data_IF_463498611731
#
_entry.id   IF_463498611731
#
_cell.length_a   1.000
_cell.length_b   1.000
_cell.length_c   1.000
_cell.angle_alpha   90.00
_cell.angle_beta   90.00
_cell.angle_gamma   90.00
#
_symmetry.space_group_name_H-M   'P 1'
#
loop_
_entity.id
_entity.type
_entity.pdbx_description
1 polymer ?
#
# COMPACT_ATOMS: atom_id res chain seq x y z
N UNK A 1 35.84 -6.65 -29.99
CA UNK A 1 35.67 -7.15 -28.80
C UNK A 1 34.40 -6.49 -28.18
N UNK A 2 33.48 -7.28 -28.13
CA UNK A 2 32.14 -6.28 -27.74
C UNK A 2 31.96 -5.19 -26.85
N UNK A 3 31.29 -4.20 -27.11
CA UNK A 3 30.54 -3.31 -26.21
C UNK A 3 29.44 -3.89 -25.71
N UNK A 4 29.58 -4.22 -24.76
CA UNK A 4 28.27 -4.48 -23.48
C UNK A 4 27.58 -3.10 -23.25
N UNK A 5 26.80 -2.42 -24.27
CA UNK A 5 25.63 -1.17 -23.85
C UNK A 5 24.71 -1.99 -22.86
N UNK A 6 24.54 -1.31 -21.97
CA UNK A 6 22.89 -1.32 -21.12
C UNK A 6 22.24 -1.85 -21.16
N UNK A 7 21.81 -2.59 -20.10
CA UNK A 7 20.77 -4.22 -19.98
C UNK A 7 19.90 -3.27 -18.70
N UNK A 8 19.55 -2.33 -18.00
CA UNK A 8 18.64 -2.24 -17.61
C UNK A 8 17.39 -2.88 -17.81
N UNK A 9 17.17 -4.20 -17.41
CA UNK A 9 16.01 -5.11 -17.24
C UNK A 9 14.42 -4.08 -17.51
N UNK A 10 13.49 -4.31 -18.40
CA UNK A 10 12.78 -3.29 -18.91
C UNK A 10 11.66 -3.75 -18.38
N UNK A 11 11.96 -4.75 -17.08
CA UNK A 11 10.60 -5.11 -15.74
C UNK A 11 11.23 -4.89 -14.56
N UNK A 12 11.85 -3.95 -14.50
CA UNK A 12 12.04 -3.46 -13.48
C UNK A 12 10.97 -2.64 -12.63
N UNK A 13 9.24 -3.18 -13.00
CA UNK A 13 8.31 -2.69 -13.09
C UNK A 13 7.44 -3.44 -12.34
N UNK A 14 7.53 -5.14 -11.92
CA UNK A 14 6.86 -5.41 -11.54
C UNK A 14 6.95 -6.48 -10.55
N UNK A 15 7.44 -5.36 -9.11
CA UNK A 15 7.73 -5.89 -7.81
C UNK A 15 6.35 -4.87 -6.99
N UNK A 16 5.76 -4.27 -7.73
CA UNK A 16 4.77 -3.40 -6.27
C UNK A 16 4.47 -4.67 -5.46
N UNK A 17 4.61 -5.16 -4.57
CA UNK A 17 4.07 -5.79 -3.60
C UNK A 17 2.70 -5.25 -3.20
N UNK A 18 2.02 -6.01 -3.67
CA UNK A 18 0.19 -5.85 -3.58
C UNK A 18 0.58 -6.60 -1.97
N UNK A 19 -0.05 -5.48 -0.94
CA UNK A 19 -0.23 -5.99 0.24
C UNK A 19 -1.76 -6.63 0.56
N UNK A 20 -2.45 -7.29 1.39
CA UNK A 20 -3.37 -7.36 1.62
C UNK A 20 -3.54 -7.24 3.33
N UNK A 21 -4.43 -6.79 3.68
CA UNK A 21 -4.74 -6.50 5.04
C UNK A 21 -6.05 -6.15 5.47
N UNK A 22 -6.35 -5.89 6.32
CA UNK A 22 -7.53 -5.49 7.15
C UNK A 22 -7.85 -4.09 7.87
N UNK A 23 -8.85 -3.42 7.82
CA UNK A 23 -9.04 -2.37 7.94
C UNK A 23 -8.60 -2.46 9.60
N UNK A 24 -8.69 -2.00 10.32
CA UNK A 24 -8.35 -1.84 12.19
C UNK A 24 -8.71 -0.85 12.60
N UNK A 25 -9.08 0.37 12.21
CA UNK A 25 -10.03 1.65 12.16
C UNK A 25 -9.97 2.75 10.84
N UNK A 26 -10.58 3.37 10.79
CA UNK A 26 -10.77 4.06 9.85
C UNK A 26 -11.67 5.45 10.46
N UNK A 27 -11.12 6.52 10.45
CA UNK A 27 -11.92 7.99 11.26
C UNK A 27 -12.67 8.53 9.67
N UNK A 28 -13.80 8.51 9.41
CA UNK A 28 -14.26 9.27 8.00
C UNK A 28 -13.83 10.57 8.15
N UNK A 29 -14.68 11.11 9.34
CA UNK A 29 -14.40 13.12 9.93
C UNK A 29 -13.12 13.45 9.49
N UNK A 30 -12.24 12.72 10.18
CA UNK A 30 -10.63 12.94 10.15
C UNK A 30 -9.33 12.58 8.84
N UNK A 31 -10.59 11.69 7.64
CA UNK A 31 -9.54 11.36 7.03
C UNK A 31 -8.93 10.34 7.12
N UNK A 32 -8.54 9.74 8.31
CA UNK A 32 -7.05 8.64 8.44
C UNK A 32 -7.62 7.52 9.38
N UNK A 33 -7.01 6.35 8.88
CA UNK A 33 -7.15 4.94 9.62
C UNK A 33 -5.59 3.88 9.75
N UNK A 34 -5.70 3.00 9.82
CA UNK A 34 -4.76 2.17 10.38
C UNK A 34 -5.56 0.64 9.66
N UNK A 35 -4.41 -0.05 8.85
CA UNK A 35 -4.09 -1.08 8.12
C UNK A 35 -3.57 -2.15 8.78
N UNK A 36 -3.87 -3.59 8.95
CA UNK A 36 -3.26 -4.39 9.63
C UNK A 36 -2.98 -5.94 8.30
N UNK A 37 -1.26 -5.91 8.06
CA UNK A 37 -1.07 -6.43 6.97
C UNK A 37 -1.68 -8.09 7.29
N UNK A 38 -1.96 -8.63 6.24
CA UNK A 38 -2.48 -10.34 6.79
C UNK A 38 -1.26 -11.39 6.86
N UNK A 39 -0.05 -10.91 6.20
CA UNK A 39 1.10 -11.02 6.30
C UNK A 39 2.18 -11.20 7.54
N UNK A 40 2.64 -9.75 7.76
CA UNK A 40 3.39 -9.26 8.38
C UNK A 40 3.13 -9.10 9.91
N UNK A 41 1.47 -9.06 10.07
CA UNK A 41 1.05 -8.36 11.57
C UNK A 41 1.31 -7.12 11.49
N UNK A 42 1.74 -6.19 10.65
CA UNK A 42 2.52 -4.90 10.82
C UNK A 42 1.17 -3.82 10.78
N UNK A 43 1.04 -2.85 11.17
CA UNK A 43 0.08 -1.75 11.04
C UNK A 43 0.62 -0.60 10.15
N UNK A 44 0.32 -0.49 9.16
CA UNK A 44 0.41 0.56 8.33
C UNK A 44 -1.02 1.74 7.94
N UNK A 45 -0.05 3.21 8.31
CA UNK A 45 -0.90 4.11 8.28
C UNK A 45 -1.71 4.66 6.95
N UNK A 46 -2.98 4.48 6.91
CA UNK A 46 -3.69 5.11 5.75
C UNK A 46 -4.61 6.50 5.79
N UNK A 47 -4.44 7.29 4.78
CA UNK A 47 -4.73 8.38 4.20
C UNK A 47 -6.24 8.28 3.36
N UNK A 48 -7.00 9.31 3.60
CA UNK A 48 -8.06 9.48 2.71
C UNK A 48 -7.86 9.86 1.50
N UNK A 49 -6.53 10.24 0.75
CA UNK A 49 -5.86 10.53 -0.08
C UNK A 49 -5.49 9.51 -1.03
N UNK A 50 -4.91 8.35 -0.21
CA UNK A 50 -4.70 6.97 -0.86
C UNK A 50 -5.86 6.07 -0.81
N UNK A 51 -6.78 6.40 -0.59
CA UNK A 51 -8.10 5.39 -0.96
C UNK A 51 -8.72 5.55 -2.23
N UNK A 52 -8.54 4.00 -2.90
CA UNK A 52 -9.27 4.29 -4.22
C UNK A 52 -10.66 4.09 -3.91
N UNK A 53 -11.01 3.11 -3.02
CA UNK A 53 -12.56 2.66 -2.56
C UNK A 53 -12.91 3.23 -1.19
N UNK A 54 -13.85 3.80 -0.92
CA UNK A 54 -14.17 4.15 0.29
C UNK A 54 -14.17 2.58 1.50
N UNK A 55 -13.38 2.67 2.51
CA UNK A 55 -13.31 1.76 3.36
C UNK A 55 -13.92 2.11 4.64
N UNK A 56 -13.85 0.81 5.31
CA UNK A 56 -14.91 1.02 6.64
C UNK A 56 -13.80 0.38 7.79
N UNK A 57 -13.68 -0.08 9.19
CA UNK A 57 -13.96 -0.78 10.10
C UNK A 57 -13.85 -2.28 9.97
N UNK A 58 -12.86 -2.93 9.69
CA UNK A 58 -13.36 -4.80 9.58
C UNK A 58 -13.14 -5.51 7.90
N UNK A 59 -12.87 -3.96 6.98
CA UNK A 59 -13.00 -4.32 5.82
C UNK A 59 -11.73 -5.35 5.41
N UNK A 60 -11.89 -6.48 4.38
CA UNK A 60 -10.39 -6.59 3.55
C UNK A 60 -10.32 -6.11 2.17
N UNK A 61 -8.61 -5.46 2.83
CA UNK A 61 -8.13 -4.14 1.19
C UNK A 61 -7.08 -5.03 0.95
N UNK A 62 -6.75 -4.31 -0.17
CA UNK A 62 -5.62 -4.56 -0.78
C UNK A 62 -5.23 -3.29 -1.08
N UNK A 63 -4.02 -3.14 -0.88
CA UNK A 63 -2.96 -1.78 -1.07
C UNK A 63 -1.62 -2.38 -1.25
N UNK A 64 -0.78 -0.74 -1.40
CA UNK A 64 0.82 -0.79 -2.04
C UNK A 64 1.35 0.45 -0.43
N UNK A 65 2.70 0.01 -0.50
CA UNK A 65 3.33 0.62 0.53
C UNK A 65 4.33 1.45 0.13
N UNK A 66 4.15 2.61 0.60
CA UNK A 66 5.21 3.85 0.31
C UNK A 66 5.79 4.12 1.56
N UNK A 67 7.16 4.90 2.20
CA UNK A 67 7.86 5.52 2.71
C UNK A 67 7.35 6.79 2.71
N UNK A 68 6.25 7.54 3.70
CA UNK A 68 5.79 8.67 3.63
C UNK A 68 6.86 9.67 4.95
N UNK A 69 6.44 10.85 4.72
CA UNK A 69 7.09 11.32 5.74
C UNK A 69 7.03 11.00 7.55
N UNK A 70 5.96 10.29 7.93
CA UNK A 70 6.04 9.73 9.02
C UNK A 70 6.02 7.78 9.09
N UNK A 71 6.42 7.41 8.16
CA UNK A 71 6.92 5.81 8.04
C UNK A 71 6.27 5.47 7.20
N UNK A 72 5.88 4.19 7.12
CA UNK A 72 5.08 3.53 5.80
C UNK A 72 3.72 3.80 5.28
N UNK A 73 3.38 4.08 4.73
CA UNK A 73 2.08 4.66 4.43
C UNK A 73 1.05 3.65 3.49
N UNK A 74 -0.19 3.31 3.47
CA UNK A 74 -0.68 2.41 2.42
C UNK A 74 -1.25 3.68 1.06
N UNK A 75 -1.26 3.16 0.47
CA UNK A 75 -1.90 3.91 -0.78
C UNK A 75 -2.49 3.00 -1.86
N UNK A 76 -2.89 3.58 -2.67
CA UNK A 76 -4.11 2.28 -3.76
C UNK A 76 -5.13 1.68 -3.21
N UNK A 77 -5.12 2.11 -1.61
CA UNK A 77 -6.10 1.14 -0.79
C UNK A 77 -7.52 1.01 -1.82
N UNK A 78 -8.00 -0.13 -1.94
CA UNK A 78 -9.06 -1.20 -2.58
C UNK A 78 -9.62 -2.06 -2.10
N UNK A 79 -11.26 -2.19 -2.21
CA UNK A 79 -11.67 -3.37 -1.61
C UNK A 79 -11.17 -4.72 -1.65
N UNK A 80 -10.53 -6.06 -1.09
CA UNK A 80 -10.42 -7.19 -1.75
C UNK A 80 -11.60 -8.13 -2.40
#
# INVERSE_FOLDING_TARGET
MEYLCIGKSPYHHLLFEMHTGTVKFFNESKGFGFIVDNSSNEEFFVHVTGLVDKIREGDSVTFNVENGRKGMNAVEVKLA
#
